data_IF_776832806928
#
_entry.id   IF_776832806928
#
_cell.length_a   1.000
_cell.length_b   1.000
_cell.length_c   1.000
_cell.angle_alpha   90.00
_cell.angle_beta   90.00
_cell.angle_gamma   90.00
#
_symmetry.space_group_name_H-M   'P 1'
#
loop_
_entity.id
_entity.type
_entity.pdbx_description
1 polymer ?
#
# COMPACT_ATOMS: atom_id res chain seq x y z
N UNK A 1 26.56 7.37 -5.14
CA UNK A 1 25.28 8.18 -6.49
C UNK A 1 24.94 8.92 -4.35
N UNK A 2 24.67 10.12 -4.21
CA UNK A 2 24.31 10.79 -3.14
C UNK A 2 23.00 10.66 -2.89
N UNK A 3 21.86 9.73 -2.42
CA UNK A 3 20.66 9.86 -2.62
C UNK A 3 19.94 10.70 -1.71
N UNK A 4 19.33 12.04 -2.79
CA UNK A 4 18.86 13.30 -2.54
C UNK A 4 17.71 12.87 -1.78
N UNK A 5 16.67 12.17 -2.02
CA UNK A 5 15.45 11.56 -1.32
C UNK A 5 15.89 10.84 -0.13
N UNK A 6 17.35 10.27 0.84
CA UNK A 6 17.10 10.11 1.58
C UNK A 6 17.56 11.38 2.72
N UNK A 7 17.65 12.73 2.41
CA UNK A 7 17.87 13.71 3.05
C UNK A 7 16.51 13.86 3.81
N UNK A 8 16.93 14.71 5.15
CA UNK A 8 15.44 15.36 5.76
C UNK A 8 14.52 16.05 4.51
N UNK A 9 14.42 16.72 3.87
CA UNK A 9 13.87 17.71 3.21
C UNK A 9 13.73 16.47 2.01
N UNK A 10 14.56 15.40 1.85
CA UNK A 10 14.04 14.58 0.72
C UNK A 10 12.63 13.61 0.94
N UNK A 11 12.79 13.21 2.95
CA UNK A 11 11.85 12.66 3.27
C UNK A 11 10.07 13.35 3.07
N UNK A 12 10.95 14.50 3.48
CA UNK A 12 9.43 15.24 4.10
C UNK A 12 8.87 15.61 2.66
N UNK A 13 9.43 16.11 1.28
CA UNK A 13 8.36 16.09 0.02
C UNK A 13 8.36 15.07 -0.24
N UNK A 14 9.07 13.76 -0.30
CA UNK A 14 7.91 12.68 -0.87
C UNK A 14 6.80 12.13 0.65
N UNK A 15 7.02 12.35 1.30
CA UNK A 15 5.78 12.35 2.37
C UNK A 15 4.86 13.06 2.27
N UNK A 16 5.21 14.47 1.63
CA UNK A 16 3.96 15.63 1.42
C UNK A 16 3.63 14.98 -0.11
N UNK A 17 3.90 14.48 -1.27
CA UNK A 17 3.42 13.81 -2.49
C UNK A 17 2.65 12.72 -2.13
N UNK A 18 3.36 12.09 -0.94
CA UNK A 18 2.29 10.62 -0.78
C UNK A 18 1.03 10.77 -0.33
N UNK A 19 0.81 12.14 0.90
CA UNK A 19 0.16 12.66 1.99
C UNK A 19 -0.80 13.11 0.79
N UNK A 20 -0.74 14.60 0.40
CA UNK A 20 -1.70 14.73 -0.68
C UNK A 20 -2.21 13.90 -1.83
N UNK A 21 -1.49 13.11 -2.42
CA UNK A 21 -1.89 11.70 -3.70
C UNK A 21 -2.91 11.00 -2.60
N UNK A 22 -3.00 10.94 -1.57
CA UNK A 22 -3.77 10.17 -0.91
C UNK A 22 -5.24 10.44 -0.49
N UNK A 23 -5.12 12.18 -0.12
CA UNK A 23 -6.17 12.57 -0.25
C UNK A 23 -6.61 12.89 -1.14
N UNK A 24 -5.97 13.62 -2.31
CA UNK A 24 -6.81 13.48 -3.68
C UNK A 24 -7.65 12.13 -4.17
N UNK A 25 -6.83 11.19 -3.83
CA UNK A 25 -7.82 9.44 -4.37
C UNK A 25 -8.89 9.75 -3.46
N UNK A 26 -8.88 10.03 -2.29
CA UNK A 26 -10.20 9.76 -1.38
C UNK A 26 -10.98 11.21 -2.31
N UNK A 27 -10.58 12.29 -2.93
CA UNK A 27 -11.63 13.40 -3.23
C UNK A 27 -12.28 12.83 -4.73
N UNK A 28 -11.49 11.70 -5.90
CA UNK A 28 -11.63 10.87 -6.79
C UNK A 28 -12.15 10.04 -6.98
N UNK A 29 -12.55 9.64 -5.16
CA UNK A 29 -13.32 8.19 -5.33
C UNK A 29 -13.28 7.03 -4.45
N UNK A 30 -11.97 6.54 -3.90
CA UNK A 30 -11.50 6.26 -3.06
C UNK A 30 -12.60 6.24 -1.61
N UNK A 31 -12.58 5.31 -0.77
CA UNK A 31 -13.62 5.62 0.38
C UNK A 31 -12.94 6.49 1.55
N UNK A 32 -13.26 7.21 2.23
CA UNK A 32 -13.33 8.36 3.35
C UNK A 32 -11.82 8.07 4.10
N UNK A 33 -11.93 6.71 4.60
CA UNK A 33 -11.02 6.20 5.37
C UNK A 33 -9.60 4.92 4.60
N UNK A 34 -9.72 4.70 3.41
CA UNK A 34 -8.85 4.23 2.73
C UNK A 34 -7.93 4.83 1.98
N UNK A 35 -7.67 6.32 1.19
CA UNK A 35 -7.18 7.07 0.78
C UNK A 35 -6.16 6.13 -0.39
N UNK A 36 -4.79 5.74 0.04
CA UNK A 36 -4.00 4.27 -0.69
C UNK A 36 -4.13 3.47 0.64
N UNK A 37 -4.52 2.16 0.24
CA UNK A 37 -4.27 1.02 0.80
C UNK A 37 -4.27 -0.41 0.65
N UNK A 38 -2.72 -0.16 0.27
CA UNK A 38 -2.37 -1.57 -0.69
C UNK A 38 -3.03 -2.96 0.12
N UNK A 39 -3.90 -3.54 1.22
CA UNK A 39 -3.93 -4.74 1.82
C UNK A 39 -5.84 -4.37 1.17
N UNK A 40 -6.33 -3.53 1.74
CA UNK A 40 -7.41 -3.59 1.02
C UNK A 40 -7.44 -3.82 -0.75
N UNK A 41 -6.58 -3.06 -1.50
CA UNK A 41 -7.00 -3.14 -2.93
C UNK A 41 -6.32 -4.60 -3.23
N UNK A 42 -5.19 -5.64 -2.67
CA UNK A 42 -4.92 -6.21 -3.09
C UNK A 42 -6.63 -7.69 -2.73
N UNK A 43 -6.95 -7.37 -1.32
CA UNK A 43 -8.44 -7.96 -1.61
C UNK A 43 -9.34 -7.83 -2.78
N UNK A 44 -9.39 -6.79 -3.12
CA UNK A 44 -10.45 -6.04 -3.93
C UNK A 44 -9.69 -6.64 -5.14
N UNK A 45 -8.69 -6.72 -5.43
CA UNK A 45 -8.26 -7.65 -7.05
C UNK A 45 -8.40 -9.28 -6.74
N UNK A 46 -8.32 -9.54 -5.10
CA UNK A 46 -8.25 -11.08 -5.29
C UNK A 46 -9.85 -11.66 -5.90
N UNK A 47 -10.69 -10.31 -5.34
CA UNK A 47 -12.45 -10.18 -5.60
C UNK A 47 -12.58 -10.17 -6.84
N UNK A 48 -11.79 -9.46 -8.11
CA UNK A 48 -12.27 -9.37 -9.06
C UNK A 48 -11.32 -11.00 -10.08
N UNK A 49 -10.32 -11.30 -9.43
CA UNK A 49 -10.03 -12.88 -9.78
C UNK A 49 -10.61 -13.74 -9.71
N UNK A 50 -12.01 -13.40 -9.01
CA UNK A 50 -13.09 -14.72 -8.43
C UNK A 50 -12.82 -15.64 -7.27
N UNK A 51 -11.69 -14.99 -6.47
CA UNK A 51 -11.06 -15.97 -5.25
C UNK A 51 -12.01 -15.44 -4.26
N UNK A 52 -12.90 -14.55 -3.91
CA UNK A 52 -14.09 -14.43 -2.88
C UNK A 52 -15.44 -14.32 -3.84
N UNK A 53 -16.21 -14.19 -3.17
CA UNK A 53 -17.54 -13.45 -3.59
C UNK A 53 -17.98 -12.20 -2.91
N UNK A 54 -17.66 -11.21 -2.52
CA UNK A 54 -18.30 -9.94 -2.24
C UNK A 54 -18.28 -9.17 -2.82
N UNK A 55 -19.56 -9.15 -3.66
CA UNK A 55 -19.78 -8.46 -4.51
C UNK A 55 -19.63 -6.84 -4.82
N UNK A 56 -19.29 -6.21 -3.44
CA UNK A 56 -18.97 -4.70 -3.18
C UNK A 56 -17.90 -4.48 -3.38
N UNK A 57 -16.57 -5.77 -3.45
CA UNK A 57 -15.16 -5.85 -3.19
C UNK A 57 -15.16 -6.21 -4.38
N UNK A 58 -15.10 -6.74 -5.60
CA UNK A 58 -15.12 -7.35 -6.63
C UNK A 58 -14.46 -6.29 -7.87
N UNK A 59 -13.63 -5.56 -7.63
CA UNK A 59 -12.75 -4.78 -8.42
C UNK A 59 -11.38 -4.31 -8.82
N UNK A 60 -11.01 -4.01 -9.70
CA UNK A 60 -9.35 -3.92 -9.89
C UNK A 60 -9.46 -1.87 -9.78
N UNK A 61 -8.08 -2.22 -8.81
CA UNK A 61 -8.00 -0.82 -8.49
C UNK A 61 -6.60 -0.04 -9.13
N UNK A 62 -6.34 0.88 -10.31
CA UNK A 62 -5.44 1.02 -11.12
C UNK A 62 -4.04 1.31 -10.10
N UNK A 63 -3.95 1.85 -8.89
CA UNK A 63 -3.05 2.07 -7.60
C UNK A 63 -1.84 1.19 -7.68
N UNK A 64 -2.07 -0.04 -7.74
CA UNK A 64 -1.27 -1.57 -7.04
C UNK A 64 -0.67 -1.73 -8.54
N UNK A 65 -1.10 -1.46 -9.79
CA UNK A 65 -0.79 -1.83 -11.13
C UNK A 65 0.39 -0.48 -11.63
N UNK A 66 -0.43 0.86 -10.64
CA UNK A 66 0.50 2.04 -10.73
C UNK A 66 1.93 1.79 -10.02
N UNK A 67 1.53 1.05 -8.99
CA UNK A 67 3.16 1.35 -8.25
C UNK A 67 4.08 -0.46 -8.65
N UNK A 68 3.38 -0.54 -9.23
CA UNK A 68 4.11 -2.04 -9.48
C UNK A 68 5.28 -1.63 -11.02
N UNK A 69 4.25 -0.88 -11.71
CA UNK A 69 5.15 -0.45 -13.04
C UNK A 69 5.76 0.97 -12.82
N UNK A 70 5.48 1.78 -12.10
CA UNK A 70 6.31 2.78 -11.93
C UNK A 70 7.52 2.54 -11.31
N UNK A 71 7.73 2.03 -9.94
CA UNK A 71 8.45 1.25 -9.11
C UNK A 71 9.04 -0.09 -10.39
N UNK A 72 9.01 -0.35 -10.99
CA UNK A 72 9.61 -0.94 -12.66
C UNK A 72 10.42 -0.44 -13.33
N UNK A 73 9.52 0.87 -13.84
CA UNK A 73 10.45 1.81 -15.28
C UNK A 73 11.25 2.79 -14.01
N UNK A 74 10.94 2.68 -12.82
CA UNK A 74 12.12 3.61 -12.60
C UNK A 74 13.50 3.01 -12.01
N UNK A 75 13.05 1.87 -11.56
CA UNK A 75 14.45 0.63 -11.25
C UNK A 75 14.82 0.35 -12.57
N UNK A 76 14.48 0.20 -13.93
CA UNK A 76 14.84 0.51 -15.36
C UNK A 76 15.52 1.80 -16.06
N UNK A 77 15.36 2.68 -16.02
CA UNK A 77 15.78 4.03 -16.20
C UNK A 77 17.12 4.52 -15.07
N UNK A 78 17.49 3.71 -13.49
CA UNK A 78 18.31 4.21 -12.91
C UNK A 78 19.28 2.98 -13.16
N UNK A 79 18.84 2.28 -13.76
CA UNK A 79 19.58 0.63 -14.04
C UNK A 79 19.92 0.33 -13.07
N UNK A 80 19.27 0.10 -11.92
CA UNK A 80 19.23 -1.22 -10.88
C UNK A 80 18.04 -1.90 -10.28
N UNK A 81 17.83 -2.01 -12.05
CA UNK A 81 16.67 -3.15 -11.75
C UNK A 81 17.56 -4.83 -12.27
N UNK A 82 17.85 -5.79 -11.29
CA UNK A 82 18.13 -7.00 -11.23
C UNK A 82 16.94 -7.94 -10.59
N UNK A 83 16.94 -9.14 -11.70
CA UNK A 83 16.16 -9.86 -11.31
C UNK A 83 16.82 -10.99 -10.37
N UNK A 84 16.13 -10.87 -9.20
CA UNK A 84 16.63 -11.83 -8.03
C UNK A 84 15.74 -12.62 -7.68
N UNK A 85 16.13 -14.00 -7.87
CA UNK A 85 15.25 -15.20 -7.21
C UNK A 85 14.97 -15.01 -5.54
N UNK A 86 13.87 -14.89 -5.07
CA UNK A 86 14.26 -14.62 -3.22
C UNK A 86 14.45 -15.91 -2.80
N UNK A 87 15.57 -15.51 -1.53
CA UNK A 87 15.74 -17.13 -0.88
C UNK A 87 14.49 -17.21 0.13
N UNK A 88 14.41 -18.34 0.58
CA UNK A 88 13.35 -18.73 1.49
C UNK A 88 12.05 -18.64 0.99
N UNK A 89 11.18 -18.77 -0.02
CA UNK A 89 10.10 -18.75 -0.93
C UNK A 89 8.91 -18.45 -0.24
N UNK A 90 8.74 -19.83 0.93
CA UNK A 90 8.01 -20.49 1.90
C UNK A 90 7.60 -19.30 3.15
N UNK A 91 8.52 -19.27 4.12
CA UNK A 91 9.03 -18.32 5.16
C UNK A 91 8.69 -17.13 4.41
N UNK A 92 8.83 -15.99 3.20
CA UNK A 92 8.21 -15.28 2.89
C UNK A 92 6.73 -15.25 2.43
N UNK A 93 6.27 -16.38 1.97
CA UNK A 93 4.13 -16.44 1.89
C UNK A 93 4.07 -16.19 3.48
N UNK A 94 4.39 -17.19 3.95
CA UNK A 94 3.86 -16.89 5.83
C UNK A 94 3.44 -15.72 6.34
N UNK A 95 4.93 -15.08 6.78
CA UNK A 95 5.05 -13.68 6.68
C UNK A 95 4.00 -12.83 6.12
N UNK A 96 3.72 -13.05 4.61
CA UNK A 96 2.68 -12.31 3.81
C UNK A 96 1.34 -12.59 4.27
N UNK A 97 1.67 -13.79 4.61
CA UNK A 97 -0.13 -14.62 4.86
C UNK A 97 -0.71 -13.66 6.02
N UNK A 98 0.74 -13.58 6.95
CA UNK A 98 0.36 -12.90 8.83
C UNK A 98 -0.27 -11.85 8.71
N UNK A 99 0.83 -10.90 7.90
CA UNK A 99 0.96 -9.85 7.59
C UNK A 99 -0.45 -9.16 6.90
N UNK A 100 -1.14 -10.33 6.05
CA UNK A 100 -2.56 -9.68 5.61
C UNK A 100 -3.25 -9.83 6.31
N UNK A 101 -3.65 -10.91 7.26
CA UNK A 101 -4.40 -11.71 8.32
C UNK A 101 -4.51 -10.30 8.82
N UNK A 102 -3.83 -10.34 9.78
CA UNK A 102 -3.29 -8.66 10.31
C UNK A 102 -3.77 -7.28 9.96
N UNK A 103 -3.39 -6.90 8.79
CA UNK A 103 -3.85 -5.92 8.17
C UNK A 103 -5.12 -5.70 7.88
N UNK A 104 -6.03 -7.01 7.30
CA UNK A 104 -7.31 -6.79 7.62
C UNK A 104 -8.54 -6.96 8.48
N UNK A 105 -7.82 -8.11 9.71
CA UNK A 105 -8.51 -7.85 11.18
C UNK A 105 -8.32 -6.64 11.92
N UNK A 106 -7.14 -6.01 12.16
CA UNK A 106 -7.06 -3.99 12.32
C UNK A 106 -7.53 -3.22 11.35
N UNK A 107 -8.15 -3.77 10.29
CA UNK A 107 -8.86 -2.59 9.34
C UNK A 107 -7.63 -1.28 9.13
N UNK A 108 -6.21 -1.98 8.71
CA UNK A 108 -5.11 -1.05 8.65
C UNK A 108 -4.04 -1.87 7.99
N UNK A 109 -3.52 -0.93 7.27
CA UNK A 109 -1.81 -1.20 6.74
C UNK A 109 -1.34 0.21 7.26
N UNK A 110 0.04 0.22 6.68
CA UNK A 110 0.89 1.51 7.06
C UNK A 110 0.36 2.72 6.66
N UNK A 111 0.04 2.73 5.48
CA UNK A 111 -0.28 4.41 4.95
C UNK A 111 -1.74 4.30 5.16
N UNK A 112 -2.59 2.91 5.37
CA UNK A 112 -4.14 3.28 5.42
C UNK A 112 -4.31 3.91 7.38
N UNK A 113 -3.44 3.39 8.21
CA UNK A 113 -3.57 3.76 9.27
C UNK A 113 -3.11 5.33 9.74
N UNK A 114 -1.95 5.60 9.02
CA UNK A 114 -1.33 6.96 9.21
C UNK A 114 -2.65 7.84 8.55
N UNK A 115 -3.57 8.27 7.65
CA UNK A 115 -3.93 8.93 6.82
C UNK A 115 -5.33 8.83 7.75
N UNK A 116 -5.75 7.88 8.33
CA UNK A 116 -6.39 7.77 8.99
C UNK A 116 -6.32 8.28 10.67
N UNK A 117 -5.37 8.21 11.23
CA UNK A 117 -4.96 8.93 12.37
C UNK A 117 -4.95 10.73 12.02
N UNK A 118 -3.91 10.84 10.57
CA UNK A 118 -4.68 12.37 10.21
C UNK A 118 -5.58 12.95 10.01
N UNK A 119 -6.65 11.87 9.64
CA UNK A 119 -7.77 12.23 9.70
C UNK A 119 -8.79 12.65 10.53
N UNK A 120 -8.24 12.58 12.14
CA UNK A 120 -8.64 12.42 13.55
C UNK A 120 -9.48 10.95 13.40
N UNK A 121 -9.65 9.97 13.22
CA UNK A 121 -10.17 8.45 13.46
C UNK A 121 -8.90 8.01 14.41
N UNK A 122 -9.25 7.94 15.36
CA UNK A 122 -8.52 7.06 16.72
C UNK A 122 -8.48 5.45 16.30
N UNK A 123 -9.55 5.21 15.76
CA UNK A 123 -9.54 3.45 15.50
C UNK A 123 -8.46 3.18 14.44
N UNK A 124 -7.56 4.17 14.08
CA UNK A 124 -6.02 3.32 13.14
C UNK A 124 -5.19 3.53 14.65
N UNK A 125 -5.62 3.64 15.92
CA UNK A 125 -4.53 3.15 17.26
C UNK A 125 -4.97 1.61 17.35
N UNK A 126 -5.55 1.20 17.01
CA UNK A 126 -5.66 -0.05 17.51
C UNK A 126 -4.92 -1.45 16.22
N UNK A 127 -5.01 -0.15 15.10
CA UNK A 127 -3.95 -0.75 13.88
C UNK A 127 -2.88 -1.08 14.13
N UNK A 128 -1.92 0.07 15.15
CA UNK A 128 -0.73 -0.42 15.33
C UNK A 128 -0.20 -1.33 15.76
N UNK A 129 -1.14 -2.03 16.90
CA UNK A 129 -1.20 -3.58 17.13
C UNK A 129 -0.93 -4.50 16.32
N UNK A 130 -1.67 -4.37 15.30
CA UNK A 130 -1.91 -5.63 14.22
C UNK A 130 -1.14 -5.82 13.32
N UNK A 131 0.11 -4.65 13.16
CA UNK A 131 1.37 -5.06 11.94
C UNK A 131 2.46 -5.13 12.67
#
# INVERSE_FOLDING_TARGET
MKNIFFSRAGIIIVGAIIGTGAALLQYFGNPPNMGICVACFIRDTAGALGLHRADVVQYLRPEIMGFVLGGFITAYFFKEFRSRGGSSPMIRFCLGFFCMVGALVFLGCPVRMLIRLAGGDLNGIPALLGI
#
